data_IF_301617698968
#
_entry.id   IF_301617698968
#
_cell.length_a   1.000
_cell.length_b   1.000
_cell.length_c   1.000
_cell.angle_alpha   90.00
_cell.angle_beta   90.00
_cell.angle_gamma   90.00
#
_symmetry.space_group_name_H-M   'P 1'
#
loop_
_entity.id
_entity.type
_entity.pdbx_description
1 polymer ?
#
# COMPACT_ATOMS: atom_id res chain seq x y z
N UNK A 1 9.06 -20.15 -3.15
CA UNK A 1 9.79 -18.90 -3.16
C UNK A 1 9.79 -18.17 -4.89
N UNK A 2 8.58 -17.35 -4.95
CA UNK A 2 8.13 -16.64 -6.28
C UNK A 2 9.55 -16.09 -7.14
N UNK A 3 9.64 -16.62 -8.22
CA UNK A 3 11.26 -15.76 -8.78
C UNK A 3 10.44 -14.57 -8.76
N UNK A 4 12.01 -13.86 -9.35
CA UNK A 4 11.94 -12.49 -9.54
C UNK A 4 11.27 -11.71 -10.42
N UNK A 5 11.14 -12.34 -11.63
CA UNK A 5 10.09 -12.62 -13.00
C UNK A 5 8.40 -12.59 -12.80
N UNK A 6 8.00 -14.05 -11.73
CA UNK A 6 6.84 -13.71 -11.13
C UNK A 6 6.35 -12.66 -10.58
N UNK A 7 7.21 -11.74 -9.38
CA UNK A 7 7.00 -10.15 -8.57
C UNK A 7 6.47 -9.71 -9.49
N UNK A 8 7.31 -9.38 -10.46
CA UNK A 8 7.23 -8.09 -11.19
C UNK A 8 6.13 -8.35 -12.18
N UNK A 9 5.90 -9.65 -12.28
CA UNK A 9 4.65 -9.25 -13.18
C UNK A 9 3.03 -9.35 -12.75
N UNK A 10 3.53 -9.74 -11.32
CA UNK A 10 2.41 -9.43 -10.31
C UNK A 10 2.64 -8.06 -10.02
N UNK A 11 3.64 -7.00 -9.87
CA UNK A 11 3.79 -5.94 -9.80
C UNK A 11 3.05 -5.04 -10.90
N UNK A 12 3.56 -5.53 -12.37
CA UNK A 12 2.87 -4.65 -12.86
C UNK A 12 1.41 -5.00 -13.62
N UNK A 13 0.58 -6.07 -13.02
CA UNK A 13 -0.82 -6.33 -13.25
C UNK A 13 -1.66 -5.85 -12.12
N UNK A 14 -1.05 -5.76 -10.87
CA UNK A 14 -1.22 -5.11 -9.50
C UNK A 14 -1.94 -3.24 -9.42
N UNK A 15 -0.75 -2.71 -10.95
CA UNK A 15 -0.85 -1.04 -10.88
C UNK A 15 -2.14 -0.23 -11.19
N UNK A 16 -2.85 -1.31 -11.55
CA UNK A 16 -3.92 -1.10 -12.33
C UNK A 16 -5.11 -1.71 -11.95
N UNK A 17 -6.44 -1.15 -11.80
CA UNK A 17 -7.79 -2.00 -11.10
C UNK A 17 -7.98 -2.31 -12.90
N UNK A 18 -9.00 -3.64 -12.47
CA UNK A 18 -10.16 -4.17 -13.60
C UNK A 18 -10.75 -3.10 -14.55
N UNK A 19 -10.70 -2.85 -15.54
CA UNK A 19 -11.62 -1.66 -16.55
C UNK A 19 -12.74 -1.82 -15.63
N UNK A 20 -13.46 -2.57 -15.65
CA UNK A 20 -15.14 -2.66 -14.61
C UNK A 20 -14.88 -1.65 -13.41
N UNK A 21 -13.94 -2.43 -11.97
CA UNK A 21 -13.43 -1.82 -11.31
C UNK A 21 -13.61 -0.50 -11.10
N UNK A 22 -12.36 -0.16 -11.69
CA UNK A 22 -11.60 1.61 -12.32
C UNK A 22 -13.27 2.20 -12.73
N UNK A 23 -13.96 1.84 -13.47
CA UNK A 23 -15.39 2.46 -13.76
C UNK A 23 -16.09 2.84 -12.48
N UNK A 24 -16.33 1.89 -11.49
CA UNK A 24 -16.77 1.65 -10.46
C UNK A 24 -16.38 2.86 -9.78
N UNK A 25 -14.90 2.72 -9.70
CA UNK A 25 -13.91 3.41 -8.10
C UNK A 25 -14.56 4.85 -8.68
N UNK A 26 -13.99 5.51 -9.75
CA UNK A 26 -14.46 6.63 -10.55
C UNK A 26 -15.92 7.25 -10.64
N UNK A 27 -16.66 6.74 -10.25
CA UNK A 27 -18.22 7.00 -10.65
C UNK A 27 -18.60 6.82 -9.32
N UNK A 28 -18.13 7.24 -7.81
CA UNK A 28 -18.03 7.27 -6.61
C UNK A 28 -18.30 8.61 -6.37
N UNK A 29 -19.53 8.56 -6.10
CA UNK A 29 -20.26 10.16 -5.67
C UNK A 29 -19.87 10.06 -3.59
N UNK A 30 -20.04 11.44 -3.61
CA UNK A 30 -19.84 11.76 -1.73
C UNK A 30 -21.60 12.68 -1.64
N UNK A 31 -21.71 11.81 -0.66
CA UNK A 31 -23.26 12.75 -0.18
C UNK A 31 -22.71 13.27 1.55
N UNK A 32 -23.36 14.70 1.77
CA UNK A 32 -22.79 15.02 3.25
C UNK A 32 -24.15 15.57 3.77
N UNK A 33 -24.22 15.10 5.11
CA UNK A 33 -25.39 15.53 5.92
C UNK A 33 -24.71 16.37 6.82
N UNK A 34 -25.39 17.30 7.98
CA UNK A 34 -24.98 17.86 8.57
C UNK A 34 -24.85 16.88 9.93
N UNK A 35 -23.59 16.81 10.66
CA UNK A 35 -23.26 16.36 12.41
C UNK A 35 -23.31 14.96 11.46
N UNK A 36 -23.08 14.31 10.38
CA UNK A 36 -22.82 12.87 9.91
C UNK A 36 -21.82 13.08 9.17
N UNK A 37 -20.68 11.51 9.45
CA UNK A 37 -19.76 11.66 8.28
C UNK A 37 -20.15 11.41 6.89
N UNK A 38 -19.02 11.77 6.00
CA UNK A 38 -19.14 11.68 4.78
C UNK A 38 -19.73 10.44 4.56
N UNK A 39 -20.25 10.33 3.04
CA UNK A 39 -21.17 8.83 2.55
C UNK A 39 -20.72 8.77 1.00
N UNK A 40 -20.17 7.60 1.04
CA UNK A 40 -20.08 7.09 0.03
C UNK A 40 -21.34 6.51 -1.37
N UNK A 41 -21.26 6.84 -2.41
CA UNK A 41 -22.41 6.54 -3.17
C UNK A 41 -22.03 6.23 -4.48
N UNK A 42 -22.63 4.99 -5.13
CA UNK A 42 -22.72 4.83 -6.15
C UNK A 42 -23.41 5.66 -7.20
N UNK A 43 -23.94 6.06 -8.67
CA UNK A 43 -25.00 6.64 -9.29
C UNK A 43 -25.95 5.36 -9.82
N UNK A 44 -26.95 6.00 -9.09
CA UNK A 44 -28.20 4.87 -9.86
C UNK A 44 -28.14 3.88 -10.96
N UNK A 45 -28.23 2.37 -10.95
CA UNK A 45 -28.01 1.68 -11.69
C UNK A 45 -26.55 1.09 -12.05
N UNK A 46 -25.81 1.84 -11.16
CA UNK A 46 -24.58 1.01 -10.59
C UNK A 46 -24.61 0.51 -9.38
N UNK A 47 -23.51 -0.75 -9.14
CA UNK A 47 -23.92 -1.73 -7.47
C UNK A 47 -22.70 -2.08 -8.26
N UNK A 48 -22.09 -2.21 -6.64
CA UNK A 48 -20.93 -3.06 -6.61
C UNK A 48 -21.77 -5.13 -6.14
N UNK A 49 -21.77 -5.55 -7.39
CA UNK A 49 -22.59 -7.50 -6.72
C UNK A 49 -21.55 -7.46 -6.10
N UNK A 50 -22.27 -8.83 -5.61
CA UNK A 50 -21.65 -9.99 -4.49
C UNK A 50 -20.22 -10.61 -4.79
N UNK A 51 -19.97 -10.82 -6.46
CA UNK A 51 -18.72 -11.12 -6.84
C UNK A 51 -17.76 -10.36 -7.30
N UNK A 52 -18.08 -8.61 -7.52
CA UNK A 52 -17.55 -7.53 -7.51
C UNK A 52 -16.79 -7.63 -6.04
N UNK A 53 -17.76 -7.98 -5.08
CA UNK A 53 -17.16 -7.52 -3.79
C UNK A 53 -15.99 -8.46 -3.29
N UNK A 54 -16.14 -10.06 -3.48
CA UNK A 54 -15.26 -10.76 -3.41
C UNK A 54 -13.88 -10.62 -4.20
N UNK A 55 -13.95 -10.15 -5.65
CA UNK A 55 -13.02 -9.58 -6.28
C UNK A 55 -11.85 -8.21 -5.72
N UNK A 56 -12.86 -7.34 -5.48
CA UNK A 56 -12.36 -6.44 -4.28
C UNK A 56 -11.31 -6.76 -3.16
N UNK A 57 -11.97 -7.23 -2.50
CA UNK A 57 -11.68 -7.95 -1.26
C UNK A 57 -10.39 -8.78 -1.35
N UNK A 58 -10.50 -9.54 -2.65
CA UNK A 58 -9.14 -10.31 -2.82
C UNK A 58 -8.18 -9.90 -3.43
N UNK A 59 -8.10 -8.47 -3.77
CA UNK A 59 -7.20 -7.50 -4.47
C UNK A 59 -7.06 -6.81 -3.46
N UNK A 60 -7.55 -6.58 -2.89
CA UNK A 60 -7.44 -5.58 -1.83
C UNK A 60 -6.38 -6.09 -0.75
N UNK A 61 -6.71 -7.30 -0.04
CA UNK A 61 -5.72 -8.12 0.65
C UNK A 61 -4.43 -8.51 -0.10
N UNK A 62 -4.24 -8.71 -1.60
CA UNK A 62 -3.13 -9.02 -2.07
C UNK A 62 -2.20 -8.00 -2.53
N UNK A 63 -2.72 -6.12 -2.53
CA UNK A 63 -2.40 -5.36 -2.19
C UNK A 63 -1.64 -5.03 -0.81
N UNK A 64 -2.15 -5.23 -0.34
CA UNK A 64 -1.67 -5.05 1.17
C UNK A 64 -0.53 -5.76 1.60
N UNK A 65 -0.44 -7.38 0.61
CA UNK A 65 0.32 -8.21 0.96
C UNK A 65 1.72 -7.54 0.22
N UNK A 66 1.61 -6.40 -0.89
CA UNK A 66 2.80 -6.22 -1.68
C UNK A 66 3.07 -5.15 -0.60
N UNK A 67 2.51 -3.70 -0.78
CA UNK A 67 2.86 -2.78 0.34
C UNK A 67 3.59 -3.30 1.01
N UNK A 68 3.08 -4.14 2.18
CA UNK A 68 3.88 -4.11 3.43
C UNK A 68 4.88 -5.65 3.56
N UNK A 69 4.92 -6.46 2.51
CA UNK A 69 5.80 -7.36 2.25
C UNK A 69 5.64 -8.45 2.94
N UNK A 70 4.29 -8.68 3.24
CA UNK A 70 3.84 -9.85 4.06
C UNK A 70 3.93 -10.94 3.61
N UNK A 71 4.42 -10.95 2.56
CA UNK A 71 4.14 -12.16 1.36
C UNK A 71 5.58 -13.16 1.81
N UNK A 72 6.58 -12.08 2.46
CA UNK A 72 8.18 -12.94 3.47
C UNK A 72 7.64 -13.21 4.75
N UNK A 73 8.96 -13.68 5.36
CA UNK A 73 8.54 -13.62 6.42
C UNK A 73 9.30 -12.40 7.34
N UNK A 74 9.20 -12.54 8.59
CA UNK A 74 10.41 -10.63 8.58
C UNK A 74 11.73 -11.14 8.83
N UNK A 75 12.21 -12.45 8.83
CA UNK A 75 13.22 -12.99 8.90
C UNK A 75 13.85 -12.86 7.09
N UNK A 76 12.99 -13.10 5.94
CA UNK A 76 13.92 -13.33 4.80
C UNK A 76 13.45 -11.86 4.16
N UNK A 77 12.61 -11.22 4.77
CA UNK A 77 12.51 -9.78 4.29
C UNK A 77 13.72 -8.92 4.72
N UNK A 78 14.17 -8.80 6.06
CA UNK A 78 15.28 -8.71 6.54
C UNK A 78 16.45 -8.67 5.72
N UNK A 79 16.91 -10.38 5.56
CA UNK A 79 18.10 -10.65 4.44
C UNK A 79 18.00 -10.22 3.20
N UNK A 80 16.87 -9.98 2.76
CA UNK A 80 16.68 -9.42 1.23
C UNK A 80 17.05 -8.04 1.18
N UNK A 81 16.53 -7.03 2.41
CA UNK A 81 16.84 -5.77 2.90
C UNK A 81 18.34 -5.77 2.78
N UNK A 82 19.09 -6.10 3.54
CA UNK A 82 20.47 -6.23 3.86
C UNK A 82 21.12 -6.56 2.68
N UNK A 83 21.02 -7.68 1.66
CA UNK A 83 21.33 -7.71 0.32
C UNK A 83 21.53 -6.45 -0.17
N UNK A 84 20.33 -5.99 -0.78
CA UNK A 84 19.88 -5.06 -1.49
C UNK A 84 20.67 -3.72 -1.19
N UNK A 85 21.11 -3.10 0.53
CA UNK A 85 21.98 -2.21 0.86
C UNK A 85 22.89 -2.37 0.66
N UNK A 86 23.69 -3.76 1.34
CA UNK A 86 24.26 -4.07 0.75
C UNK A 86 25.03 -3.49 -0.77
N UNK A 87 24.55 -4.31 -1.84
CA UNK A 87 24.68 -4.33 -2.92
C UNK A 87 24.92 -2.74 -3.66
N UNK A 88 23.98 -1.52 -3.03
CA UNK A 88 24.07 -0.37 -2.97
C UNK A 88 25.54 0.00 -2.91
N UNK A 89 25.46 0.13 -1.34
CA UNK A 89 27.03 0.51 -0.98
C UNK A 89 28.16 -0.02 -1.64
N UNK A 90 28.43 -1.16 -1.80
CA UNK A 90 29.03 -1.99 -3.18
C UNK A 90 29.28 -1.21 -4.46
N UNK A 91 27.97 -0.79 -5.01
CA UNK A 91 27.84 -0.30 -6.33
C UNK A 91 28.76 1.27 -6.12
N UNK A 92 28.35 2.16 -5.11
CA UNK A 92 28.52 3.32 -5.34
C UNK A 92 29.80 3.92 -4.34
N UNK A 93 30.82 4.52 -4.85
CA UNK A 93 31.88 5.20 -3.81
C UNK A 93 31.33 5.74 -2.88
N UNK A 94 32.16 5.70 -1.73
CA UNK A 94 31.50 5.79 -0.17
C UNK A 94 32.37 6.94 -0.15
N UNK A 95 31.68 8.31 0.43
CA UNK A 95 31.75 9.54 0.86
C UNK A 95 32.15 9.20 2.30
N UNK A 96 33.48 9.51 2.41
CA UNK A 96 33.67 9.53 4.34
C UNK A 96 34.50 8.05 4.32
N UNK A 97 35.15 7.89 5.66
CA UNK A 97 36.43 7.03 5.86
C UNK A 97 35.74 5.85 5.68
N UNK A 98 37.09 5.20 5.45
CA UNK A 98 36.81 3.72 4.84
C UNK A 98 37.10 2.43 5.66
N UNK A 99 36.73 3.23 7.32
CA UNK A 99 36.84 2.24 8.80
C UNK A 99 35.70 1.39 8.56
N UNK A 100 35.99 0.29 9.17
CA UNK A 100 34.78 -0.67 9.17
C UNK A 100 33.96 -0.40 10.35
N UNK A 101 34.12 0.81 11.19
CA UNK A 101 33.04 1.09 12.12
C UNK A 101 31.42 2.11 11.19
N UNK A 102 32.75 2.93 10.49
CA UNK A 102 32.02 3.90 9.37
C UNK A 102 31.06 3.49 8.62
N UNK A 103 30.89 1.58 7.85
CA UNK A 103 30.40 1.10 7.22
C UNK A 103 29.69 0.19 7.95
N UNK A 104 29.98 -0.35 9.15
CA UNK A 104 28.74 -0.67 9.77
C UNK A 104 27.53 0.33 10.51
N UNK A 105 28.09 1.42 10.94
CA UNK A 105 27.16 2.58 11.33
C UNK A 105 26.67 3.26 10.31
N UNK A 106 26.60 3.15 9.22
CA UNK A 106 25.70 3.84 7.71
C UNK A 106 25.16 2.69 7.45
N UNK A 107 25.33 1.36 7.26
CA UNK A 107 24.93 0.37 7.03
C UNK A 107 23.24 0.05 7.95
N UNK A 108 23.59 0.17 9.23
CA UNK A 108 22.37 0.40 10.71
C UNK A 108 21.32 1.78 10.11
N UNK A 109 21.85 3.18 9.60
CA UNK A 109 20.89 4.59 9.10
C UNK A 109 20.26 3.91 8.04
N UNK A 110 20.80 2.84 7.23
CA UNK A 110 20.00 2.93 5.99
C UNK A 110 18.74 1.72 6.60
N UNK A 111 19.29 0.73 7.33
CA UNK A 111 18.27 -0.02 8.44
C UNK A 111 17.29 0.26 8.37
N UNK A 112 16.99 1.53 9.64
CA UNK A 112 16.24 2.02 10.15
C UNK A 112 15.52 3.16 9.26
N UNK A 113 16.28 3.64 7.99
CA UNK A 113 15.61 4.41 6.87
C UNK A 113 14.26 3.69 6.35
N UNK A 114 14.69 2.36 6.70
CA UNK A 114 13.89 1.41 4.99
C UNK A 114 13.27 0.02 6.02
N UNK A 115 13.01 0.18 7.59
CA UNK A 115 13.08 -0.96 7.65
C UNK A 115 11.48 -1.58 7.97
N UNK A 116 10.35 -0.94 7.26
CA UNK A 116 9.29 -1.06 7.16
C UNK A 116 9.19 -1.05 5.78
N UNK A 117 9.70 -0.71 4.82
CA UNK A 117 9.88 -0.93 3.08
C UNK A 117 9.33 -2.01 2.77
N UNK A 118 8.93 -2.42 1.55
CA UNK A 118 8.92 -4.21 1.58
C UNK A 118 10.45 -4.55 0.42
N UNK A 119 11.15 -5.36 0.11
CA UNK A 119 12.46 -5.22 -0.56
C UNK A 119 12.26 -5.11 -2.36
N UNK A 120 11.27 -5.37 -2.59
CA UNK A 120 10.94 -4.68 -4.02
C UNK A 120 11.21 -3.57 -4.05
N UNK A 121 10.62 -2.42 -3.27
CA UNK A 121 10.56 -1.27 -3.38
C UNK A 121 11.88 -0.50 -3.46
N UNK A 122 12.76 -1.26 -2.66
CA UNK A 122 14.22 -0.96 -2.21
C UNK A 122 15.04 -1.46 -3.09
N UNK A 123 14.68 -2.34 -4.23
CA UNK A 123 15.21 -2.52 -5.36
C UNK A 123 14.87 -1.74 -6.80
N UNK A 124 13.57 -1.40 -6.50
CA UNK A 124 13.43 -0.46 -7.36
C UNK A 124 13.47 0.94 -7.60
N UNK A 125 13.69 1.44 -6.27
CA UNK A 125 14.24 2.90 -6.06
C UNK A 125 15.75 2.80 -6.19
N UNK A 126 16.58 1.86 -5.86
CA UNK A 126 18.24 1.63 -5.89
C UNK A 126 18.37 1.77 -7.61
N UNK A 127 17.03 1.00 -8.11
CA UNK A 127 17.42 0.98 -10.11
C UNK A 127 16.79 2.80 -10.51
N UNK A 128 15.80 2.92 -9.67
CA UNK A 128 15.84 4.64 -10.34
C UNK A 128 16.77 5.81 -9.68
N UNK A 129 17.52 5.58 -8.86
CA UNK A 129 18.83 6.15 -8.37
C UNK A 129 19.62 6.42 -9.62
N UNK A 130 20.11 4.70 -9.82
CA UNK A 130 21.28 4.47 -10.75
C UNK A 130 21.03 5.52 -11.86
N UNK A 131 19.92 5.20 -12.72
CA UNK A 131 19.40 5.77 -13.83
C UNK A 131 19.19 7.65 -13.87
N UNK A 132 19.22 7.88 -12.78
CA UNK A 132 18.80 9.51 -12.49
C UNK A 132 17.44 9.91 -12.48
N UNK A 133 16.44 8.67 -12.42
CA UNK A 133 15.43 8.91 -12.78
C UNK A 133 14.21 9.93 -11.74
N UNK A 134 14.75 10.73 -11.20
CA UNK A 134 14.35 11.11 -9.67
C UNK A 134 13.22 12.09 -10.09
N UNK A 135 12.42 12.21 -9.43
CA UNK A 135 11.12 13.16 -9.46
C UNK A 135 11.20 14.56 -9.16
N UNK A 136 10.99 15.40 -9.90
CA UNK A 136 11.01 16.83 -9.39
C UNK A 136 11.28 17.42 -7.85
N UNK A 137 10.02 17.29 -7.27
CA UNK A 137 9.92 17.28 -5.85
C UNK A 137 10.42 16.80 -4.84
N UNK A 138 11.51 15.32 -5.30
CA UNK A 138 12.60 15.11 -4.05
C UNK A 138 14.12 15.74 -4.52
N UNK A 139 14.18 16.75 -5.30
CA UNK A 139 15.32 17.05 -5.78
C UNK A 139 15.74 17.98 -4.70
N UNK A 140 16.10 17.52 -3.62
CA UNK A 140 16.79 18.13 -2.84
C UNK A 140 18.15 19.11 -2.94
N UNK A 141 17.70 20.09 -3.76
CA UNK A 141 19.20 20.88 -4.72
C UNK A 141 19.73 19.87 -5.87
N UNK A 142 21.07 20.32 -5.87
CA UNK A 142 22.35 19.08 -7.20
C UNK A 142 22.04 17.98 -6.71
N UNK A 143 21.16 16.98 -7.33
CA UNK A 143 21.70 15.83 -6.73
C UNK A 143 23.13 15.05 -7.55
N UNK A 144 23.39 14.26 -6.72
CA UNK A 144 24.92 13.99 -7.32
C UNK A 144 24.71 12.34 -7.06
N UNK A 145 24.92 11.77 -8.30
CA UNK A 145 24.19 10.60 -8.73
C UNK A 145 25.74 9.51 -8.52
N UNK A 146 26.90 10.06 -8.38
CA UNK A 146 27.94 9.25 -8.51
C UNK A 146 27.74 8.79 -7.12
N UNK A 147 27.29 8.53 -6.17
CA UNK A 147 27.17 8.35 -4.47
C UNK A 147 25.85 7.98 -4.60
N UNK A 148 25.56 6.90 -3.48
CA UNK A 148 24.69 6.55 -2.90
C UNK A 148 23.73 7.78 -2.60
N UNK A 149 22.54 7.36 -2.39
CA UNK A 149 21.07 8.06 -2.18
C UNK A 149 21.34 8.34 -0.31
N UNK A 150 21.56 9.47 -0.38
CA UNK A 150 21.21 9.75 1.55
C UNK A 150 20.38 8.45 1.74
N UNK A 151 19.71 8.10 3.16
CA UNK A 151 18.87 7.34 3.57
C UNK A 151 17.48 7.75 3.75
N UNK A 152 17.51 9.19 3.95
CA UNK A 152 15.60 9.55 3.88
C UNK A 152 15.82 9.66 2.32
N UNK A 153 17.01 10.29 0.91
CA UNK A 153 16.87 10.21 -0.15
C UNK A 153 15.70 8.71 -0.07
N UNK A 154 16.52 7.59 -0.59
CA UNK A 154 16.68 5.95 -0.47
C UNK A 154 14.76 5.98 -0.04
N UNK A 155 14.35 6.35 1.17
CA UNK A 155 12.97 6.25 1.76
C UNK A 155 11.93 6.66 0.56
N UNK A 156 12.45 8.29 0.38
CA UNK A 156 11.23 8.86 -0.51
C UNK A 156 11.16 7.89 -1.46
N UNK A 157 12.39 7.75 -2.53
CA UNK A 157 12.00 6.93 -3.50
C UNK A 157 11.24 5.82 -3.85
N UNK A 158 11.38 4.62 -2.03
CA UNK A 158 10.82 3.65 -1.89
C UNK A 158 9.14 4.20 -2.06
N UNK A 159 9.02 5.61 -1.55
CA UNK A 159 7.29 6.08 -0.99
C UNK A 159 6.56 6.09 -2.73
N UNK A 160 7.35 6.77 -3.61
CA UNK A 160 7.30 6.58 -4.97
C UNK A 160 6.99 5.50 -5.37
N UNK A 161 7.85 4.75 -5.12
CA UNK A 161 7.00 3.30 -6.09
C UNK A 161 6.37 2.47 -5.43
N UNK A 162 5.41 2.56 -4.31
CA UNK A 162 4.35 2.28 -3.61
C UNK A 162 3.52 3.22 -4.00
N UNK A 163 3.50 4.11 -3.72
CA UNK A 163 1.98 5.12 -4.43
C UNK A 163 1.39 4.84 -5.33
N UNK A 164 1.72 4.21 -6.32
CA UNK A 164 0.30 3.38 -7.50
C UNK A 164 -0.10 2.53 -6.88
N UNK A 165 0.47 1.75 -6.26
CA UNK A 165 -0.32 0.81 -5.25
C UNK A 165 -1.43 1.13 -3.76
N UNK A 166 -0.87 1.92 -3.24
CA UNK A 166 -1.34 2.89 -1.69
C UNK A 166 -2.58 3.82 -2.38
N UNK A 167 -2.78 4.54 -3.90
CA UNK A 167 -3.60 4.81 -4.74
C UNK A 167 -4.80 3.54 -4.70
N UNK A 168 -4.49 2.54 -5.38
CA UNK A 168 -5.53 1.76 -5.42
C UNK A 168 -6.23 0.88 -4.36
N UNK A 169 -5.47 0.55 -3.17
CA UNK A 169 -5.84 0.48 -1.97
C UNK A 169 -7.17 1.36 -1.18
N UNK A 170 -6.73 2.81 -1.50
CA UNK A 170 -7.43 3.83 -1.53
C UNK A 170 -9.09 3.33 -1.87
N UNK A 171 -8.66 3.34 -3.27
CA UNK A 171 -10.21 3.36 -4.25
C UNK A 171 -10.55 2.34 -3.80
N UNK A 172 -10.21 1.13 -3.55
CA UNK A 172 -10.67 0.01 -3.26
C UNK A 172 -11.86 -0.26 -1.75
N UNK A 173 -10.87 0.51 -0.81
CA UNK A 173 -11.71 0.62 0.75
C UNK A 173 -13.07 1.44 -0.06
N UNK A 174 -12.53 2.24 -0.69
CA UNK A 174 -13.99 3.37 -0.86
C UNK A 174 -15.18 2.63 -1.52
N UNK A 175 -14.51 1.58 -2.92
CA UNK A 175 -15.94 1.28 -3.27
C UNK A 175 -16.29 0.38 -2.09
N UNK A 176 -15.87 -0.62 -1.10
CA UNK A 176 -16.01 -1.87 -0.07
C UNK A 176 -16.77 -1.14 0.65
N UNK A 177 -17.00 0.46 0.82
CA UNK A 177 -17.66 1.69 1.97
C UNK A 177 -18.58 1.65 1.34
N UNK A 178 -19.12 1.53 0.02
CA UNK A 178 -19.98 2.44 -0.59
C UNK A 178 -21.37 1.92 -0.53
N UNK A 179 -22.31 2.45 0.05
CA UNK A 179 -23.80 2.61 -0.08
C UNK A 179 -24.83 2.68 -1.44
N UNK A 180 -26.10 2.53 -1.72
CA UNK A 180 -26.97 2.88 -2.43
C UNK A 180 -27.26 4.44 -2.49
N UNK A 181 -27.29 5.02 -3.61
CA UNK A 181 -27.65 6.17 -3.97
C UNK A 181 -28.88 6.30 -2.33
N UNK A 182 -30.02 5.46 -3.13
CA UNK A 182 -31.10 6.31 -2.05
C UNK A 182 -30.49 6.06 -0.69
N UNK A 183 -30.17 4.86 0.06
CA UNK A 183 -29.76 5.30 1.35
C UNK A 183 -28.69 6.10 1.76
N UNK A 184 -27.46 6.68 0.82
CA UNK A 184 -27.10 8.02 1.00
C UNK A 184 -27.82 9.26 0.86
N UNK A 185 -28.65 9.43 0.18
CA UNK A 185 -29.88 10.73 0.52
C UNK A 185 -30.66 10.06 2.00
N UNK A 186 -30.79 9.06 2.65
CA UNK A 186 -31.82 9.55 3.41
C UNK A 186 -31.12 9.80 4.78
N UNK A 187 -31.43 11.15 5.19
CA UNK A 187 -31.18 11.56 6.47
C UNK A 187 -31.05 11.00 7.65
N UNK A 188 -31.46 9.55 7.36
CA UNK A 188 -31.42 8.65 9.16
C UNK A 188 -29.92 8.27 9.45
N UNK A 189 -29.47 8.48 10.50
CA UNK A 189 -28.21 7.99 10.39
C UNK A 189 -28.22 6.37 9.99
N UNK A 190 -26.15 6.41 9.63
CA UNK A 190 -25.81 5.24 9.37
C UNK A 190 -25.61 4.19 10.67
N UNK A 191 -26.00 2.87 10.90
CA UNK A 191 -25.92 2.01 12.08
C UNK A 191 -24.07 1.94 11.48
N UNK A 192 -23.55 1.72 12.77
CA UNK A 192 -22.08 1.83 13.49
C UNK A 192 -21.65 0.98 12.75
N UNK A 193 -20.27 1.05 12.40
CA UNK A 193 -19.44 -0.15 11.01
C UNK A 193 -19.62 -1.38 11.68
N UNK A 194 -19.53 -1.50 12.84
CA UNK A 194 -19.78 -2.90 13.15
C UNK A 194 -21.10 -3.75 12.83
N UNK A 195 -22.20 -3.45 12.57
CA UNK A 195 -23.45 -3.90 12.14
C UNK A 195 -23.05 -4.32 10.65
N UNK A 196 -22.32 -4.25 9.63
CA UNK A 196 -22.84 -4.62 8.50
C UNK A 196 -21.60 -6.25 8.14
N UNK A 197 -21.64 -6.64 8.96
CA UNK A 197 -20.58 -8.03 8.70
C UNK A 197 -21.73 -8.83 9.10
N UNK A 198 -22.54 -8.64 10.31
CA UNK A 198 -23.38 -9.63 10.27
C UNK A 198 -25.02 -9.95 10.22
N UNK A 199 -25.18 -9.90 9.01
CA UNK A 199 -26.22 -10.79 8.10
C UNK A 199 -26.34 -11.48 6.56
N UNK A 200 -25.30 -12.77 6.63
CA UNK A 200 -26.01 -13.51 6.38
C UNK A 200 -24.79 -14.41 6.94
N UNK A 201 -25.91 -15.15 7.66
CA UNK A 201 -26.13 -16.57 8.07
C UNK A 201 -26.79 -16.96 9.77
N UNK A 202 -27.82 -17.77 9.36
CA UNK A 202 -28.94 -17.80 10.73
C UNK A 202 -28.14 -18.54 11.92
N UNK A 203 -28.91 -17.55 12.92
CA UNK A 203 -29.07 -17.91 13.96
C UNK A 203 -28.55 -19.14 15.37
N UNK A 204 -28.22 -18.37 16.16
CA UNK A 204 -28.35 -18.84 17.59
C UNK A 204 -28.17 -18.43 18.61
N UNK A 205 -29.83 -17.76 19.29
CA UNK A 205 -29.87 -17.42 20.39
C UNK A 205 -28.70 -18.10 21.42
N UNK A 206 -27.89 -17.18 22.27
CA UNK A 206 -27.77 -17.97 23.58
C UNK A 206 -28.25 -16.84 24.81
N UNK A 207 -29.11 -16.27 25.02
CA UNK A 207 -29.15 -15.69 26.48
C UNK A 207 -28.44 -16.56 27.68
N UNK A 208 -27.31 -16.20 28.27
CA UNK A 208 -26.85 -16.37 29.43
C UNK A 208 -27.05 -14.96 30.24
N UNK A 209 -27.48 -14.92 31.17
CA UNK A 209 -27.64 -14.27 31.97
C UNK A 209 -26.30 -13.64 33.12
N UNK A 210 -26.73 -12.15 33.56
CA UNK A 210 -25.83 -11.80 34.22
C UNK A 210 -26.14 -12.33 35.50
N UNK A 211 -25.09 -13.09 36.67
CA UNK A 211 -25.39 -13.10 37.56
C UNK A 211 -24.56 -12.12 38.20
N UNK A 212 -24.41 -11.65 39.69
CA UNK A 212 -24.56 -10.73 40.08
C UNK A 212 -22.74 -10.93 40.62
#
# INVERSE_FOLDING_TARGET
>A
MATELQIRAKLDTMRSLPPHIEKLARSIGTVKWPEQPTRLDLPMGMELTAEDRVLVQSRLAELTEIITGSNLTQNESAKARLSLLTKMQLGFPTAGGSSVEAATARSEVYEDAVEDMPPWAIANAVKRWARGDVPDDLRMGTLNFNFAPSPAVLRKLCLVELGPYEVQVTKLKRLLMVISTERAMDPAPLPPPESQIETSHGAIVVKMKRVQ
#
